data_IF_456348457359
#
_entry.id   IF_456348457359
#
_cell.length_a   1.000
_cell.length_b   1.000
_cell.length_c   1.000
_cell.angle_alpha   90.00
_cell.angle_beta   90.00
_cell.angle_gamma   90.00
#
_symmetry.space_group_name_H-M   'P 1'
#
loop_
_entity.id
_entity.type
_entity.pdbx_description
1 polymer ?
#
# COMPACT_ATOMS: atom_id res chain seq x y z
N UNK A 1 21.03 -54.01 -40.32
CA UNK A 1 19.84 -53.52 -39.55
C UNK A 1 20.34 -52.30 -38.83
N UNK A 2 19.87 -51.24 -39.40
CA UNK A 2 20.57 -49.68 -39.16
C UNK A 2 19.11 -48.96 -38.62
N UNK A 3 19.14 -48.59 -37.07
CA UNK A 3 18.14 -47.72 -36.73
C UNK A 3 18.50 -46.43 -36.91
N UNK A 4 17.90 -46.10 -37.47
CA UNK A 4 18.20 -44.48 -37.44
C UNK A 4 17.57 -44.37 -36.30
N UNK A 5 17.77 -42.41 -35.33
CA UNK A 5 17.58 -42.15 -34.62
C UNK A 5 17.28 -40.87 -34.94
N UNK A 6 15.90 -40.65 -35.55
CA UNK A 6 15.02 -39.25 -35.70
C UNK A 6 15.45 -38.17 -34.29
N UNK A 7 15.73 -37.55 -34.31
CA UNK A 7 15.31 -36.78 -33.01
C UNK A 7 15.00 -35.18 -33.60
N UNK A 8 13.80 -35.41 -33.22
CA UNK A 8 12.75 -34.14 -33.51
C UNK A 8 13.35 -32.74 -32.20
N UNK A 9 13.75 -31.78 -33.14
CA UNK A 9 13.88 -30.70 -32.12
C UNK A 9 13.08 -29.45 -32.01
N UNK A 10 12.37 -29.55 -31.04
CA UNK A 10 11.14 -28.62 -31.10
C UNK A 10 11.77 -27.18 -30.76
N UNK A 11 11.74 -26.16 -31.90
CA UNK A 11 11.93 -25.41 -31.54
C UNK A 11 11.08 -24.34 -30.91
N UNK A 12 11.49 -23.75 -29.53
CA UNK A 12 9.97 -23.22 -28.70
C UNK A 12 10.28 -21.39 -29.60
N UNK A 13 9.53 -21.29 -30.26
CA UNK A 13 9.25 -19.90 -30.76
C UNK A 13 8.76 -18.90 -29.67
N UNK A 14 9.37 -18.04 -29.19
CA UNK A 14 9.40 -17.40 -27.90
C UNK A 14 8.66 -15.95 -28.83
N UNK A 15 7.33 -15.90 -28.71
CA UNK A 15 6.49 -14.78 -28.87
C UNK A 15 6.63 -13.65 -28.27
N UNK A 16 7.70 -13.09 -28.19
CA UNK A 16 7.58 -11.10 -27.96
C UNK A 16 6.46 -10.84 -28.23
N UNK A 17 5.52 -10.40 -27.74
CA UNK A 17 4.33 -9.67 -28.05
C UNK A 17 5.04 -8.10 -27.88
N UNK A 18 4.81 -6.99 -28.80
CA UNK A 18 5.40 -6.11 -28.42
C UNK A 18 4.38 -5.27 -27.65
N UNK A 19 5.29 -5.22 -26.27
CA UNK A 19 4.68 -4.08 -25.53
C UNK A 19 4.78 -2.91 -25.74
N UNK A 20 3.31 -2.68 -26.41
CA UNK A 20 2.87 -0.95 -26.64
C UNK A 20 3.26 0.17 -25.73
N UNK A 21 4.73 0.59 -26.21
CA UNK A 21 4.65 1.99 -25.39
C UNK A 21 3.83 2.55 -25.66
N UNK A 22 2.91 3.07 -24.41
CA UNK A 22 1.98 4.39 -24.06
C UNK A 22 3.28 5.63 -24.45
N UNK A 23 2.88 6.58 -25.53
CA UNK A 23 3.69 7.27 -25.86
C UNK A 23 3.52 8.56 -24.48
N UNK A 24 4.71 9.06 -23.51
CA UNK A 24 4.47 9.21 -22.01
C UNK A 24 3.74 10.41 -22.76
N UNK A 25 2.44 10.60 -21.74
CA UNK A 25 2.35 11.80 -21.76
C UNK A 25 2.67 13.03 -21.20
N UNK A 26 2.78 14.32 -21.86
CA UNK A 26 3.86 15.38 -20.89
C UNK A 26 3.38 15.12 -19.55
N UNK A 27 4.65 14.78 -18.54
CA UNK A 27 4.25 14.50 -17.09
C UNK A 27 4.04 15.79 -16.34
N UNK A 28 2.23 15.59 -16.38
CA UNK A 28 1.34 16.48 -15.88
C UNK A 28 2.17 16.66 -14.09
N UNK A 29 0.97 17.53 -14.03
CA UNK A 29 1.37 17.59 -12.69
C UNK A 29 -0.24 18.06 -12.16
N UNK A 30 -0.35 18.46 -10.49
CA UNK A 30 -1.90 18.28 -9.86
C UNK A 30 -2.44 17.16 -9.61
N UNK A 31 -3.54 16.95 -9.81
CA UNK A 31 -4.42 16.20 -9.27
C UNK A 31 -5.09 15.21 -11.06
N UNK A 32 -4.67 13.99 -10.63
CA UNK A 32 -4.86 12.95 -12.43
C UNK A 32 -5.57 11.95 -11.88
N UNK A 33 -6.91 11.72 -12.12
CA UNK A 33 -7.60 10.24 -12.76
C UNK A 33 -7.49 9.79 -13.94
N UNK A 34 -6.16 8.50 -14.13
CA UNK A 34 -5.79 7.47 -14.71
C UNK A 34 -5.82 5.87 -14.68
N UNK A 35 -6.21 5.38 -15.62
CA UNK A 35 -6.18 4.01 -15.39
C UNK A 35 -5.12 3.52 -16.70
N UNK A 36 -5.05 2.29 -16.35
CA UNK A 36 -4.11 1.35 -17.56
C UNK A 36 -4.43 -0.13 -17.28
N UNK A 37 -4.27 -0.61 -18.32
CA UNK A 37 -4.86 -2.40 -18.62
C UNK A 37 -4.19 -2.98 -17.94
N UNK A 38 -4.05 -3.90 -16.47
CA UNK A 38 -3.55 -4.81 -15.96
C UNK A 38 -3.01 -6.36 -16.15
N UNK A 39 -2.04 -6.36 -17.30
CA UNK A 39 -1.99 -7.62 -17.69
C UNK A 39 -2.44 -8.91 -17.04
N UNK A 40 -2.36 -9.18 -15.68
CA UNK A 40 -2.69 -10.74 -15.24
C UNK A 40 -4.55 -10.70 -15.60
N UNK A 41 -5.12 -9.71 -15.43
CA UNK A 41 -6.61 -10.48 -15.60
C UNK A 41 -7.10 -8.93 -17.60
N UNK A 42 -6.45 -8.15 -18.03
CA UNK A 42 -6.75 -7.92 -19.19
C UNK A 42 -7.69 -6.69 -18.60
N UNK A 43 -8.38 -5.99 -17.57
CA UNK A 43 -9.01 -5.48 -17.01
C UNK A 43 -8.16 -3.83 -17.05
N UNK A 44 -9.07 -3.18 -17.40
CA UNK A 44 -8.46 -1.24 -17.18
C UNK A 44 -8.57 -1.22 -15.63
N UNK A 45 -7.82 -1.28 -14.82
CA UNK A 45 -7.45 -0.92 -13.40
C UNK A 45 -7.49 0.88 -13.25
N UNK A 46 -8.50 1.82 -12.56
CA UNK A 46 -8.59 3.02 -11.98
C UNK A 46 -7.21 3.09 -10.89
N UNK A 47 -6.41 3.93 -11.11
CA UNK A 47 -5.61 4.82 -9.92
C UNK A 47 -5.13 6.18 -10.22
N UNK A 48 -5.36 7.10 -8.84
CA UNK A 48 -5.46 8.63 -9.22
C UNK A 48 -3.72 8.79 -8.39
N UNK A 49 -3.85 9.99 -8.84
CA UNK A 49 -2.04 10.35 -8.63
C UNK A 49 -2.33 11.99 -8.09
N UNK A 50 -1.66 12.43 -7.27
CA UNK A 50 -1.42 13.95 -7.20
C UNK A 50 0.29 14.39 -7.13
N UNK A 51 0.70 14.76 -8.13
CA UNK A 51 1.84 15.66 -8.39
C UNK A 51 2.03 16.84 -8.33
N UNK A 52 3.19 17.05 -6.94
CA UNK A 52 2.93 18.61 -6.72
C UNK A 52 3.29 19.80 -8.08
N UNK A 53 2.21 20.86 -8.07
CA UNK A 53 2.41 21.65 -9.05
C UNK A 53 3.58 22.43 -9.59
N UNK A 54 4.14 22.68 -8.12
CA UNK A 54 5.72 23.16 -8.29
C UNK A 54 6.87 22.35 -8.24
N UNK A 55 6.98 21.21 -9.15
CA UNK A 55 7.95 20.21 -9.50
C UNK A 55 8.04 20.92 -10.80
N UNK A 56 9.69 21.03 -10.89
CA UNK A 56 10.37 21.65 -12.22
C UNK A 56 10.43 20.52 -13.26
N UNK A 57 10.13 18.84 -13.10
CA UNK A 57 9.91 18.42 -13.96
C UNK A 57 11.03 17.57 -13.94
N UNK A 58 12.21 17.88 -12.73
CA UNK A 58 13.89 17.62 -12.48
C UNK A 58 13.95 16.57 -11.71
N UNK A 59 13.64 17.37 -10.60
CA UNK A 59 13.94 16.91 -9.04
C UNK A 59 13.21 15.33 -9.32
N UNK A 60 13.74 14.47 -8.66
CA UNK A 60 13.41 13.42 -8.22
C UNK A 60 12.41 12.99 -7.06
N UNK A 61 11.56 13.20 -7.02
CA UNK A 61 10.68 13.54 -5.57
C UNK A 61 9.96 12.20 -5.07
N UNK A 62 9.68 12.73 -3.38
CA UNK A 62 9.59 11.24 -2.54
C UNK A 62 8.24 11.05 -3.38
N UNK A 63 7.72 9.33 -3.01
CA UNK A 63 6.28 8.94 -3.61
C UNK A 63 5.55 8.26 -2.58
N UNK A 64 4.44 8.58 -2.07
CA UNK A 64 3.73 7.88 -1.57
C UNK A 64 2.87 7.04 -1.81
N UNK A 65 2.66 5.56 -1.70
CA UNK A 65 1.26 4.68 -2.15
C UNK A 65 0.46 4.71 -0.74
N UNK A 66 -0.88 5.37 -0.86
CA UNK A 66 -1.75 5.23 -0.24
C UNK A 66 -2.75 3.82 -0.52
N UNK A 67 -3.04 3.24 0.17
CA UNK A 67 -4.30 2.64 0.53
C UNK A 67 -5.86 2.90 1.08
N UNK A 68 -6.70 2.29 0.13
CA UNK A 68 -7.90 3.03 0.71
C UNK A 68 -8.75 1.71 1.80
N UNK A 69 -9.46 2.09 2.74
CA UNK A 69 -10.35 0.99 3.36
C UNK A 69 -11.40 0.41 2.56
N UNK A 70 -11.87 -0.34 3.19
CA UNK A 70 -12.64 -1.43 2.30
C UNK A 70 -13.88 -0.74 2.17
N UNK A 71 -14.01 -1.26 0.75
CA UNK A 71 -15.69 -0.74 0.38
C UNK A 71 -15.39 1.02 -0.35
N UNK A 72 -14.04 1.65 -0.11
CA UNK A 72 -13.32 2.75 -0.78
C UNK A 72 -13.00 2.76 -2.17
N UNK A 73 -12.73 3.56 -2.98
CA UNK A 73 -11.78 3.67 -4.08
C UNK A 73 -10.98 4.61 -4.20
N UNK A 74 -9.98 4.46 -5.33
CA UNK A 74 -9.00 5.72 -5.51
C UNK A 74 -8.75 6.58 -4.91
N UNK A 75 -9.83 7.67 -5.29
CA UNK A 75 -10.69 8.93 -4.90
C UNK A 75 -10.82 9.29 -3.37
N UNK A 76 -10.80 8.61 -3.07
CA UNK A 76 -11.50 8.72 -1.50
C UNK A 76 -10.73 9.51 -0.53
N UNK A 77 -9.60 9.29 0.17
CA UNK A 77 -8.76 10.16 0.28
C UNK A 77 -8.06 11.23 -0.02
N UNK A 78 -8.17 11.24 -1.09
CA UNK A 78 -7.71 12.74 -2.03
C UNK A 78 -8.72 13.31 -1.95
N UNK A 79 -10.50 13.21 -2.12
CA UNK A 79 -11.30 14.16 -1.80
C UNK A 79 -11.24 13.98 -0.18
N UNK A 80 -11.27 13.67 0.55
CA UNK A 80 -11.64 14.14 1.62
C UNK A 80 -11.16 14.96 2.64
N UNK A 81 -11.79 15.43 3.58
CA UNK A 81 -11.26 16.98 3.86
C UNK A 81 -10.93 18.43 2.84
N UNK A 82 -11.98 18.46 2.18
CA UNK A 82 -11.38 19.41 1.06
C UNK A 82 -10.19 18.86 0.32
N UNK A 83 -9.51 18.41 -0.38
CA UNK A 83 -8.35 17.67 -0.90
C UNK A 83 -7.12 18.19 0.23
N UNK A 84 -7.31 17.67 1.65
CA UNK A 84 -6.03 17.79 2.42
C UNK A 84 -5.32 16.94 2.28
N UNK A 85 -4.72 16.09 1.55
CA UNK A 85 -3.92 15.20 1.50
C UNK A 85 -3.13 15.70 -0.20
N UNK A 86 -3.56 16.29 -1.18
CA UNK A 86 -3.33 16.58 -1.69
C UNK A 86 -2.49 18.22 -1.58
N UNK A 87 -3.26 18.82 -0.77
CA UNK A 87 -2.58 20.13 0.08
C UNK A 87 -1.08 19.77 0.60
N UNK A 88 -1.68 18.82 1.30
CA UNK A 88 0.08 18.57 2.17
C UNK A 88 0.90 17.98 1.58
N UNK A 89 0.72 17.36 0.68
CA UNK A 89 1.56 15.93 -0.64
C UNK A 89 1.95 17.38 -1.36
N UNK A 90 1.38 19.06 -1.85
CA UNK A 90 1.62 20.35 -2.40
C UNK A 90 2.80 20.73 -1.39
N UNK A 91 2.57 21.26 -0.15
CA UNK A 91 3.41 21.92 0.51
C UNK A 91 4.71 20.82 0.99
N UNK A 92 4.50 19.81 1.17
CA UNK A 92 6.19 18.63 1.26
C UNK A 92 6.82 18.07 0.54
N UNK A 93 5.65 18.42 -1.15
CA UNK A 93 6.91 17.90 -1.73
C UNK A 93 6.72 16.55 -2.44
N UNK A 94 5.62 16.07 -2.39
CA UNK A 94 5.55 14.23 -2.51
C UNK A 94 4.62 13.91 -3.67
N UNK A 95 4.94 13.36 -3.84
CA UNK A 95 3.78 12.41 -5.44
C UNK A 95 2.98 11.70 -4.59
N UNK A 96 1.85 11.55 -4.73
CA UNK A 96 0.67 10.51 -4.09
C UNK A 96 0.03 9.59 -5.06
N UNK A 97 0.33 8.66 -5.00
CA UNK A 97 -0.31 7.41 -6.21
C UNK A 97 -0.85 6.45 -4.73
N UNK A 98 -2.33 6.35 -5.56
CA UNK A 98 -3.48 6.05 -4.62
C UNK A 98 -4.39 4.62 -5.78
N UNK A 99 -3.98 3.63 -5.47
CA UNK A 99 -4.71 2.70 -6.58
C UNK A 99 -5.98 2.03 -6.05
N UNK A 100 -6.85 1.45 -7.15
CA UNK A 100 -8.04 0.82 -6.46
C UNK A 100 -7.95 -0.54 -5.59
N UNK A 101 -6.57 -0.93 -5.65
CA UNK A 101 -6.17 -2.52 -4.77
C UNK A 101 -7.24 -3.55 -5.48
N UNK A 102 -7.10 -3.39 -6.96
CA UNK A 102 -7.90 -4.42 -7.78
C UNK A 102 -9.16 -4.53 -7.60
N UNK A 103 -9.72 -4.61 -6.34
CA UNK A 103 -11.11 -4.50 -6.42
C UNK A 103 -11.37 -3.52 -4.95
N UNK A 104 -12.49 -2.75 -4.68
CA UNK A 104 -12.77 -2.18 -3.52
C UNK A 104 -12.84 -2.94 -1.77
N UNK A 105 -12.61 -4.25 -2.50
CA UNK A 105 -12.39 -5.38 -0.92
C UNK A 105 -11.04 -6.18 -1.40
N UNK A 106 -10.21 -5.75 -2.09
CA UNK A 106 -9.33 -6.49 -2.42
C UNK A 106 -7.96 -6.67 -1.06
N UNK A 107 -8.17 -5.97 -0.10
CA UNK A 107 -7.20 -6.17 0.95
C UNK A 107 -5.47 -6.36 0.41
N UNK A 108 -5.09 -5.98 -0.64
CA UNK A 108 -3.77 -5.27 -0.69
C UNK A 108 -2.94 -6.70 -0.37
N UNK A 109 -3.18 -8.04 -0.49
CA UNK A 109 -2.72 -9.42 0.20
C UNK A 109 -3.01 -9.47 1.58
N UNK A 110 -3.48 -9.34 2.50
CA UNK A 110 -3.67 -8.86 3.58
C UNK A 110 -5.46 -9.74 3.82
N UNK A 111 -5.01 -11.35 4.27
CA UNK A 111 -6.16 -11.91 4.51
C UNK A 111 -7.10 -11.55 5.39
N UNK A 112 -6.83 -10.95 6.89
CA UNK A 112 -6.80 -10.48 7.77
C UNK A 112 -8.12 -9.74 7.77
N UNK A 113 -9.31 -9.53 8.71
CA UNK A 113 -10.49 -8.54 8.56
C UNK A 113 -10.47 -8.47 9.95
N UNK A 114 -11.14 -7.19 10.38
CA UNK A 114 -11.99 -7.13 11.44
C UNK A 114 -13.07 -7.60 11.83
N UNK A 115 -13.23 -7.82 13.13
CA UNK A 115 -12.37 -7.93 13.95
C UNK A 115 -10.93 -8.37 14.69
N UNK A 116 -10.19 -9.22 13.57
CA UNK A 116 -9.47 -9.73 13.88
C UNK A 116 -8.30 -8.94 14.07
N UNK A 117 -8.05 -8.32 15.34
CA UNK A 117 -7.05 -7.18 15.79
C UNK A 117 -6.08 -8.27 16.20
N UNK A 118 -4.78 -7.79 16.45
CA UNK A 118 -3.92 -8.05 17.44
C UNK A 118 -4.29 -8.33 19.01
N UNK A 119 -3.65 -8.92 19.05
CA UNK A 119 -4.08 -9.73 20.68
C UNK A 119 -5.51 -10.78 20.72
N UNK A 120 -6.04 -10.94 19.31
CA UNK A 120 -7.13 -12.14 19.47
C UNK A 120 -6.60 -13.31 18.15
N UNK A 121 -5.24 -14.07 18.11
CA UNK A 121 -4.65 -14.72 17.96
C UNK A 121 -6.17 -16.27 17.02
N UNK A 122 -6.67 -16.13 17.53
CA UNK A 122 -7.99 -17.56 17.50
C UNK A 122 -8.61 -16.93 16.32
N UNK A 123 -9.07 -15.74 15.94
CA UNK A 123 -10.01 -15.20 15.47
C UNK A 123 -8.84 -15.50 14.05
N UNK A 124 -7.87 -14.31 13.89
CA UNK A 124 -6.92 -14.46 13.06
C UNK A 124 -6.47 -15.94 12.54
N UNK A 125 -6.43 -16.59 12.87
CA UNK A 125 -6.31 -18.26 12.20
C UNK A 125 -7.82 -18.61 11.88
N UNK A 126 -8.66 -18.39 12.43
CA UNK A 126 -9.87 -18.95 11.85
C UNK A 126 -10.18 -18.02 10.83
N UNK A 127 -9.60 -16.31 10.56
CA UNK A 127 -10.23 -16.27 9.20
C UNK A 127 -9.10 -16.43 7.93
N UNK A 128 -7.88 -16.80 8.56
CA UNK A 128 -6.99 -17.54 7.55
C UNK A 128 -7.10 -18.83 7.21
N UNK A 129 -7.63 -19.70 7.66
CA UNK A 129 -7.72 -21.12 7.66
C UNK A 129 -9.46 -20.96 6.46
N UNK A 130 -10.65 -20.09 6.43
CA UNK A 130 -11.41 -19.75 5.90
C UNK A 130 -11.15 -19.13 4.67
N UNK A 131 -9.66 -19.13 3.87
CA UNK A 131 -9.43 -18.13 2.73
C UNK A 131 -9.83 -19.29 1.66
N UNK A 132 -10.58 -19.41 0.74
CA UNK A 132 -11.20 -19.63 0.12
C UNK A 132 -9.41 -19.90 -1.41
N UNK A 133 -9.39 -20.50 -2.58
CA UNK A 133 -8.52 -20.28 -3.29
C UNK A 133 -9.14 -19.16 -4.29
N UNK A 134 -10.53 -18.70 -4.39
CA UNK A 134 -11.25 -17.66 -5.26
C UNK A 134 -10.59 -16.52 -4.48
N UNK A 135 -10.49 -16.19 -2.68
CA UNK A 135 -10.18 -15.50 -2.32
C UNK A 135 -8.62 -14.87 -2.52
N UNK A 136 -7.83 -16.45 -2.28
CA UNK A 136 -6.45 -16.51 -2.25
C UNK A 136 -6.08 -15.15 -3.56
N UNK A 137 -6.57 -15.84 -5.07
CA UNK A 137 -6.26 -15.19 -6.00
C UNK A 137 -6.76 -13.87 -5.86
N UNK A 138 -7.82 -13.14 -5.84
CA UNK A 138 -8.27 -11.68 -5.33
C UNK A 138 -6.83 -10.94 -4.36
N UNK A 139 -6.90 -11.37 -3.48
CA UNK A 139 -5.35 -11.41 -2.65
C UNK A 139 -4.63 -11.22 -3.61
N UNK A 140 -4.03 -12.21 -3.94
CA UNK A 140 -2.50 -11.72 -5.19
C UNK A 140 -2.97 -10.77 -5.81
N UNK A 141 -3.97 -10.67 -6.70
CA UNK A 141 -4.53 -9.81 -7.67
C UNK A 141 -4.36 -8.26 -6.97
N UNK A 142 -4.81 -7.94 -6.25
CA UNK A 142 -5.01 -6.89 -5.10
C UNK A 142 -3.62 -6.31 -4.87
N UNK A 143 -2.41 -7.26 -4.06
CA UNK A 143 -1.21 -6.76 -3.73
C UNK A 143 -0.40 -6.99 -5.24
N UNK A 144 -0.55 -7.19 -6.15
CA UNK A 144 0.30 -7.19 -7.41
C UNK A 144 -0.71 -5.58 -8.25
N UNK A 145 -1.67 -5.54 -8.23
CA UNK A 145 -2.05 -4.19 -8.48
C UNK A 145 -1.62 -3.04 -8.26
N UNK A 146 -1.52 -2.98 -6.85
CA UNK A 146 -0.80 -1.86 -5.74
C UNK A 146 0.62 -1.52 -6.39
N UNK A 147 1.38 -2.64 -6.14
CA UNK A 147 2.39 -2.51 -6.27
C UNK A 147 3.22 -2.13 -7.99
N UNK A 148 2.21 -2.44 -8.80
CA UNK A 148 1.79 -2.22 -10.42
C UNK A 148 1.56 -0.42 -10.76
N UNK A 149 1.02 -0.18 -10.09
CA UNK A 149 0.50 0.93 -10.17
C UNK A 149 1.90 2.30 -9.71
N UNK A 150 2.18 1.52 -8.64
CA UNK A 150 3.89 2.41 -8.31
C UNK A 150 4.37 2.69 -9.38
N UNK A 151 4.87 1.35 -9.59
CA UNK A 151 5.54 0.99 -10.59
C UNK A 151 5.70 1.86 -12.01
N UNK A 152 4.25 2.32 -12.29
CA UNK A 152 3.76 2.90 -13.30
C UNK A 152 4.31 4.04 -13.34
N UNK A 153 4.05 4.90 -11.99
CA UNK A 153 3.96 6.59 -11.47
C UNK A 153 5.79 6.78 -10.97
N UNK A 154 6.14 5.91 -10.36
CA UNK A 154 7.44 5.60 -10.08
C UNK A 154 8.52 6.09 -11.56
N UNK A 155 8.47 4.96 -12.41
CA UNK A 155 9.07 5.33 -13.55
C UNK A 155 8.50 6.46 -14.33
N UNK A 156 7.34 6.67 -14.98
CA UNK A 156 6.79 7.83 -15.09
C UNK A 156 7.34 8.99 -15.18
N UNK A 157 7.52 9.62 -13.05
CA UNK A 157 7.62 10.44 -13.06
C UNK A 157 9.24 10.78 -12.39
N UNK A 158 10.34 9.39 -12.71
CA UNK A 158 11.63 9.13 -12.05
C UNK A 158 11.68 9.63 -10.40
N UNK A 159 10.81 9.18 -9.98
CA UNK A 159 10.22 9.10 -8.57
C UNK A 159 11.83 8.50 -7.63
N UNK A 160 11.80 8.88 -6.61
CA UNK A 160 13.11 8.77 -5.67
C UNK A 160 12.62 7.39 -5.01
N UNK A 161 13.08 6.19 -5.41
CA UNK A 161 12.83 4.60 -4.72
C UNK A 161 13.43 4.60 -3.38
N UNK A 162 14.47 5.18 -2.99
CA UNK A 162 14.92 5.12 -1.94
C UNK A 162 14.09 6.17 -0.77
N UNK A 163 12.92 6.78 -1.51
CA UNK A 163 12.19 7.94 -0.86
C UNK A 163 10.97 7.25 -1.10
N UNK A 164 10.50 5.65 -1.27
CA UNK A 164 9.18 5.54 -0.66
C UNK A 164 8.51 5.02 0.45
N UNK A 165 7.48 6.17 0.27
CA UNK A 165 6.54 5.69 1.97
C UNK A 165 5.70 5.12 1.53
N UNK A 166 4.32 4.10 2.19
CA UNK A 166 3.50 3.58 2.45
C UNK A 166 2.46 4.17 3.48
N UNK A 167 1.26 4.70 3.13
CA UNK A 167 0.05 4.73 4.25
C UNK A 167 -1.01 3.77 3.59
N UNK A 168 -1.58 3.48 4.70
CA UNK A 168 -3.08 3.18 4.46
C UNK A 168 -3.64 3.09 5.59
N UNK A 169 -5.20 3.11 5.79
CA UNK A 169 -6.22 3.12 6.34
C UNK A 169 -7.13 1.84 6.70
N UNK A 170 -7.67 1.61 7.70
CA UNK A 170 -8.76 0.51 7.82
C UNK A 170 -7.72 -1.03 7.02
N UNK A 171 -8.51 -1.58 6.13
CA UNK A 171 -8.56 -2.14 5.37
C UNK A 171 -6.92 -1.96 4.71
N UNK A 172 -6.67 -0.73 4.29
CA UNK A 172 -5.47 -0.23 4.15
C UNK A 172 -4.27 -0.18 4.66
N UNK A 173 -4.49 -0.14 6.22
CA UNK A 173 -3.54 -0.32 7.31
C UNK A 173 -3.25 -1.90 6.76
N UNK A 174 -4.49 -2.82 6.75
CA UNK A 174 -4.11 -4.00 6.39
C UNK A 174 -3.28 -4.39 5.44
N UNK A 175 -2.78 -3.97 4.38
CA UNK A 175 -2.52 -3.68 3.33
C UNK A 175 -1.16 -3.31 3.97
N UNK A 176 -1.13 -2.24 4.35
CA UNK A 176 0.45 -1.55 5.12
C UNK A 176 1.29 -2.43 5.43
N UNK A 177 0.31 -3.04 6.45
CA UNK A 177 1.23 -4.06 7.10
C UNK A 177 1.40 -4.99 6.77
N UNK A 178 0.71 -5.64 5.72
CA UNK A 178 0.98 -6.76 5.01
C UNK A 178 2.31 -6.44 3.75
N UNK A 179 2.80 -5.62 2.90
CA UNK A 179 3.49 -4.94 2.29
C UNK A 179 4.61 -4.45 3.27
N UNK A 180 5.06 -3.96 3.92
CA UNK A 180 5.54 -3.35 4.88
C UNK A 180 6.27 -5.13 5.19
N UNK A 181 5.89 -5.91 5.98
CA UNK A 181 6.46 -7.41 5.82
C UNK A 181 7.00 -8.28 5.07
N UNK A 182 6.19 -7.98 3.54
CA UNK A 182 6.49 -8.43 2.57
C UNK A 182 8.17 -8.11 1.81
N UNK A 183 7.85 -6.88 1.34
CA UNK A 183 9.22 -5.90 0.83
C UNK A 183 9.54 -4.86 1.77
N UNK A 184 9.88 -5.14 3.16
CA UNK A 184 10.63 -4.59 3.67
C UNK A 184 12.15 -3.25 3.53
N UNK A 185 12.31 -4.22 2.52
CA UNK A 185 13.19 -3.05 1.22
C UNK A 185 12.75 -1.46 0.77
N UNK A 186 11.52 -2.03 0.46
CA UNK A 186 10.52 -1.16 -0.91
C UNK A 186 10.71 0.54 0.34
N UNK A 187 10.48 0.39 1.81
CA UNK A 187 9.71 1.15 2.36
C UNK A 187 10.88 1.85 2.63
N UNK A 188 10.81 3.40 3.07
CA UNK A 188 11.31 4.37 3.83
C UNK A 188 11.00 3.94 5.11
N UNK A 189 9.43 4.40 5.01
CA UNK A 189 8.50 4.58 6.35
C UNK A 189 7.46 4.12 5.94
N UNK A 190 6.33 3.56 7.02
CA UNK A 190 4.99 3.03 6.99
C UNK A 190 4.25 3.62 7.89
N UNK A 191 3.02 3.70 7.43
CA UNK A 191 2.19 4.90 8.29
C UNK A 191 0.73 4.06 8.06
N UNK A 192 0.27 2.80 9.05
CA UNK A 192 -0.79 2.21 9.18
C UNK A 192 -1.86 2.91 10.36
N UNK A 193 -3.05 3.47 9.52
CA UNK A 193 -4.20 4.25 10.19
C UNK A 193 -5.11 3.43 10.76
N UNK A 194 -5.05 3.53 11.78
CA UNK A 194 -6.60 2.31 12.34
C UNK A 194 -6.77 0.98 11.94
N UNK A 195 -5.71 0.36 12.56
CA UNK A 195 -6.41 -1.27 12.31
C UNK A 195 -4.78 -2.02 12.47
N UNK A 196 -4.73 -3.06 13.58
CA UNK A 196 -3.26 -3.50 13.57
C UNK A 196 -3.71 -5.14 12.97
N UNK A 197 -4.24 -4.92 11.72
CA UNK A 197 -4.23 -5.86 11.29
C UNK A 197 -3.32 -7.28 10.98
N UNK A 198 -2.50 -7.41 12.05
CA UNK A 198 -1.08 -8.37 12.28
C UNK A 198 -1.81 -9.79 12.91
N UNK A 199 -1.38 -10.63 12.87
CA UNK A 199 -1.45 -12.13 13.75
C UNK A 199 -0.13 -12.22 14.50
N UNK A 200 -0.48 -11.97 16.07
CA UNK A 200 0.54 -12.15 16.94
C UNK A 200 1.81 -12.91 17.19
N UNK A 201 1.47 -14.08 16.16
CA UNK A 201 1.77 -15.90 16.03
C UNK A 201 2.31 -15.94 14.90
N UNK A 202 2.32 -15.31 13.82
CA UNK A 202 2.40 -15.47 12.38
C UNK A 202 3.47 -14.47 11.36
N UNK A 203 2.74 -12.82 12.51
CA UNK A 203 3.66 -11.80 11.40
C UNK A 203 4.93 -11.36 11.94
N UNK A 204 6.03 -11.57 10.89
CA UNK A 204 7.51 -11.37 10.76
C UNK A 204 8.05 -10.07 11.32
N UNK A 205 8.09 -10.01 12.32
CA UNK A 205 8.39 -8.67 12.70
C UNK A 205 9.70 -8.46 12.97
N UNK A 206 10.46 -9.65 13.31
CA UNK A 206 11.89 -8.74 12.86
C UNK A 206 12.34 -8.24 11.43
N UNK A 207 11.00 -8.79 10.81
CA UNK A 207 11.51 -8.10 8.94
C UNK A 207 11.53 -6.93 9.23
N UNK A 208 10.87 -6.62 9.79
CA UNK A 208 10.15 -4.82 9.66
C UNK A 208 11.21 -3.95 11.32
N UNK A 209 12.10 -5.01 12.13
CA UNK A 209 12.43 -3.86 12.93
C UNK A 209 13.31 -3.26 13.25
N UNK A 210 13.56 -2.62 11.87
CA UNK A 210 14.13 -1.29 11.65
C UNK A 210 13.39 -0.69 10.78
N UNK A 211 12.28 -0.64 9.94
CA UNK A 211 11.83 -0.46 9.57
C UNK A 211 11.21 1.00 10.22
N UNK A 212 11.02 1.98 9.93
CA UNK A 212 10.43 3.21 10.86
C UNK A 212 8.80 3.09 10.80
N UNK A 213 7.66 2.85 11.73
CA UNK A 213 6.36 2.91 11.61
C UNK A 213 5.93 3.87 12.38
N UNK A 214 4.68 4.33 11.58
CA UNK A 214 4.09 5.24 12.39
C UNK A 214 2.60 4.99 12.43
N UNK A 215 1.98 4.22 13.77
CA UNK A 215 0.94 3.94 14.19
C UNK A 215 -0.20 5.11 14.52
N UNK A 216 -1.09 5.06 13.87
CA UNK A 216 -2.43 5.70 14.42
C UNK A 216 -3.65 5.72 14.48
N UNK A 217 -4.08 5.66 15.31
CA UNK A 217 -5.45 5.29 15.60
C UNK A 217 -6.88 6.54 16.58
N UNK A 218 -7.76 6.37 16.32
CA UNK A 218 -9.32 6.95 16.64
C UNK A 218 -9.79 6.74 18.48
N UNK A 219 -9.68 7.55 19.35
CA UNK A 219 -10.29 7.14 20.57
C UNK A 219 -11.62 7.32 20.73
N UNK A 220 -12.61 7.90 19.88
CA UNK A 220 -13.93 7.54 19.15
C UNK A 220 -14.36 6.62 18.37
N UNK A 221 -15.06 5.41 19.44
CA UNK A 221 -15.70 4.51 18.40
C UNK A 221 -14.96 3.89 17.49
N UNK A 222 -13.64 3.38 17.92
CA UNK A 222 -12.95 2.66 16.64
C UNK A 222 -13.22 0.67 17.09
N UNK A 223 -13.42 0.23 16.44
CA UNK A 223 -13.23 -1.24 16.62
C UNK A 223 -11.91 -1.73 16.96
N UNK A 224 -10.66 -1.17 16.83
CA UNK A 224 -9.41 -1.63 16.52
C UNK A 224 -8.47 -0.79 17.59
N UNK A 225 -9.10 0.01 18.53
CA UNK A 225 -8.13 0.55 19.47
C UNK A 225 -7.94 0.00 20.52
N UNK A 226 -8.00 -1.28 21.15
CA UNK A 226 -7.64 -2.03 22.27
C UNK A 226 -6.58 -2.65 21.63
N UNK A 227 -6.65 -3.58 20.51
CA UNK A 227 -5.36 -4.14 19.77
C UNK A 227 -4.59 -3.21 18.84
N UNK A 228 -4.78 -1.87 19.24
CA UNK A 228 -3.80 -0.70 18.48
C UNK A 228 -2.64 -0.40 19.90
N UNK A 229 -3.80 -0.58 21.05
CA UNK A 229 -3.03 -0.12 22.24
C UNK A 229 -1.77 -1.51 22.25
N UNK A 230 -2.52 -2.79 22.27
CA UNK A 230 -1.66 -4.16 22.98
C UNK A 230 -0.71 -4.21 21.83
N UNK A 231 -0.82 -4.05 20.43
CA UNK A 231 0.26 -4.11 19.83
C UNK A 231 1.16 -2.99 19.90
N UNK A 232 0.76 -1.84 20.26
CA UNK A 232 1.49 -0.72 20.49
C UNK A 232 2.85 -1.13 21.79
N UNK A 233 2.37 -1.64 22.86
CA UNK A 233 3.12 -2.35 23.58
C UNK A 233 3.86 -3.47 23.51
N UNK A 234 3.68 -4.61 22.81
CA UNK A 234 4.19 -5.06 21.92
C UNK A 234 5.61 -4.90 21.39
N UNK A 235 5.12 -3.68 20.08
CA UNK A 235 6.28 -3.17 19.54
C UNK A 235 7.16 -2.95 20.52
N UNK A 236 6.89 -2.06 21.21
CA UNK A 236 7.75 -1.20 22.17
C UNK A 236 8.67 -2.41 23.48
N UNK A 237 7.84 -3.22 23.83
CA UNK A 237 8.70 -4.52 24.80
C UNK A 237 9.64 -4.99 23.69
N UNK A 238 9.76 -4.93 22.57
CA UNK A 238 10.75 -6.16 21.53
C UNK A 238 11.49 -4.87 20.92
N UNK A 239 11.21 -3.58 21.14
CA UNK A 239 12.29 -2.59 20.78
C UNK A 239 11.70 -2.41 19.20
N UNK A 240 11.14 -2.58 18.53
CA UNK A 240 11.02 -2.35 17.09
C UNK A 240 10.83 -0.55 17.35
N UNK A 241 11.51 0.21 15.63
CA UNK A 241 11.29 1.66 15.16
C UNK A 241 9.60 1.79 15.01
N UNK A 242 9.20 2.57 16.24
CA UNK A 242 7.57 2.90 15.81
C UNK A 242 8.01 4.30 16.58
N UNK A 243 6.58 4.80 16.25
CA UNK A 243 5.94 5.88 17.19
C UNK A 243 4.42 5.62 17.11
N UNK A 244 3.40 5.65 18.12
CA UNK A 244 2.03 5.66 18.03
C UNK A 244 1.45 7.18 18.37
N UNK A 245 0.51 7.41 17.84
CA UNK A 245 -0.68 8.38 18.05
C UNK A 245 -1.51 8.06 18.24
N UNK A 246 -2.44 8.27 19.35
CA UNK A 246 -4.26 8.80 19.44
C UNK A 246 -4.24 10.08 19.06
N UNK A 247 -5.70 10.08 18.39
CA UNK A 247 -6.53 11.38 18.21
C UNK A 247 -7.80 11.20 18.80
N UNK A 248 -8.84 12.32 18.91
CA UNK A 248 -10.00 12.39 19.09
C UNK A 248 -11.13 12.50 17.71
N UNK A 249 -11.14 11.27 17.79
CA UNK A 249 -12.10 10.49 16.07
C UNK A 249 -12.33 9.52 16.40
N UNK A 250 -13.27 9.19 15.33
CA UNK A 250 -13.84 8.00 14.68
C UNK A 250 -13.16 6.87 13.97
N UNK A 251 -13.23 5.72 13.59
CA UNK A 251 -12.85 5.74 12.21
C UNK A 251 -12.42 5.96 11.13
N UNK A 252 -13.64 6.84 10.94
CA UNK A 252 -13.18 7.65 9.74
C UNK A 252 -12.70 8.95 9.42
N UNK A 253 -13.62 9.67 11.03
CA UNK A 253 -13.10 10.85 11.19
C UNK A 253 -11.42 11.14 11.59
N UNK A 254 -10.64 10.80 12.03
CA UNK A 254 -9.39 10.30 12.89
C UNK A 254 -7.91 10.24 11.25
N UNK A 255 -9.01 10.27 10.58
CA UNK A 255 -8.00 10.51 8.75
C UNK A 255 -7.51 11.90 8.70
N UNK A 256 -8.22 12.60 8.19
CA UNK A 256 -7.78 13.78 8.08
C UNK A 256 -7.27 14.57 9.49
N UNK A 257 -7.26 14.13 10.15
CA UNK A 257 -6.73 14.55 11.97
C UNK A 257 -4.91 14.36 11.86
N UNK A 258 -5.28 13.15 11.37
CA UNK A 258 -3.36 12.17 10.89
C UNK A 258 -2.65 12.55 10.37
N UNK A 259 -3.32 13.13 9.02
CA UNK A 259 -2.23 13.48 7.96
C UNK A 259 -1.23 14.18 7.83
N UNK A 260 -1.35 15.73 9.08
CA UNK A 260 -0.06 16.25 8.92
C UNK A 260 0.95 15.60 9.89
N UNK A 261 0.65 14.80 10.70
CA UNK A 261 1.68 14.30 11.34
C UNK A 261 2.16 12.81 10.59
N UNK A 262 1.58 12.38 9.72
CA UNK A 262 1.92 11.11 9.32
C UNK A 262 3.18 12.22 7.91
N UNK A 263 2.94 13.32 7.48
CA UNK A 263 3.64 14.36 6.52
C UNK A 263 4.88 14.50 7.82
N UNK A 264 4.83 14.87 9.17
CA UNK A 264 5.89 14.95 10.04
C UNK A 264 6.46 13.94 9.86
N UNK A 265 6.26 12.77 10.50
CA UNK A 265 7.05 11.94 10.29
C UNK A 265 7.71 11.58 9.45
N UNK A 266 7.32 11.65 8.01
CA UNK A 266 7.97 10.69 6.59
C UNK A 266 8.87 11.61 6.37
N UNK A 267 8.31 13.23 6.45
CA UNK A 267 9.86 14.41 6.70
C UNK A 267 11.38 14.06 7.35
N UNK A 268 10.94 13.56 8.61
CA UNK A 268 12.00 13.23 9.49
C UNK A 268 12.45 11.69 8.95
N UNK A 269 12.17 11.03 7.85
CA UNK A 269 12.59 10.02 7.25
C UNK A 269 13.44 10.34 6.36
N UNK A 270 13.24 11.45 5.43
CA UNK A 270 13.84 11.45 4.22
C UNK A 270 15.34 11.73 4.31
N UNK A 271 16.01 12.05 5.43
CA UNK A 271 17.62 11.88 5.06
C UNK A 271 18.34 10.37 5.46
#
# INVERSE_FOLDING_TARGET
MNRQLVTCVCALIALTLPVSAQVPSARATGDQRRQYVFAPTGQQMPYRIYVPKTWDGKASLPIILMLHGAGANEGTYLDQADGLLMKLAEQHGYIVVSPLGFTPLGAYGNPLRLPAVFGHPAAAASQRAAVTLARQRELNLSELEVMTALEIVTEEYGADRSRTYLAGHSMGSGGAWHLAARYPERWRAVAPMSGPFVDEGTYPFERIKRLPIFMTEGTGATPSLEGSRVLARYMRERGLAFEYLEVDGNHGSMVPMVWPHVFEFFDRQRR
#
